data_IF_069308472525
#
_entry.id   IF_069308472525
#
_cell.length_a   1.000
_cell.length_b   1.000
_cell.length_c   1.000
_cell.angle_alpha   90.00
_cell.angle_beta   90.00
_cell.angle_gamma   90.00
#
_symmetry.space_group_name_H-M   'P 1'
#
loop_
_entity.id
_entity.type
_entity.pdbx_description
1 polymer ?
#
# COMPACT_ATOMS: atom_id res chain seq x y z
N UNK A 1 -3.55 14.98 36.40
CA UNK A 1 -2.33 14.19 36.51
C UNK A 1 -2.13 12.65 35.87
N UNK A 2 -2.05 11.97 35.36
CA UNK A 2 -1.35 10.52 34.75
C UNK A 2 -0.44 10.43 33.81
N UNK A 3 0.98 10.60 34.46
CA UNK A 3 2.23 10.12 33.81
C UNK A 3 2.00 7.93 34.31
N UNK A 4 2.48 7.83 32.99
CA UNK A 4 3.13 6.27 33.49
C UNK A 4 3.44 5.76 31.77
N UNK A 5 4.87 6.11 31.53
CA UNK A 5 5.41 6.11 30.59
C UNK A 5 6.16 4.20 31.13
N UNK A 6 6.16 3.28 30.16
CA UNK A 6 6.64 2.28 29.97
C UNK A 6 7.07 1.61 28.99
N UNK A 7 8.76 1.89 28.57
CA UNK A 7 8.85 1.35 27.15
C UNK A 7 9.53 -0.20 28.28
N UNK A 8 8.98 -1.09 27.44
CA UNK A 8 9.94 -2.40 27.66
C UNK A 8 10.26 -2.89 26.52
N UNK A 9 11.63 -2.66 25.54
CA UNK A 9 12.50 -3.57 25.20
C UNK A 9 12.53 -5.03 25.78
N UNK A 10 12.22 -5.66 25.06
CA UNK A 10 12.58 -7.32 24.74
C UNK A 10 13.53 -7.35 23.81
N UNK A 11 15.09 -7.09 23.94
CA UNK A 11 15.94 -7.85 23.35
C UNK A 11 15.79 -9.48 23.34
N UNK A 12 15.88 -10.10 22.14
CA UNK A 12 16.78 -11.60 21.98
C UNK A 12 15.70 -12.26 22.13
N UNK A 13 15.15 -12.67 21.25
CA UNK A 13 15.51 -14.54 20.54
C UNK A 13 15.24 -14.56 19.41
N UNK A 14 16.29 -14.68 18.66
CA UNK A 14 16.49 -15.42 17.18
C UNK A 14 15.62 -16.71 17.06
N UNK A 15 14.65 -16.90 16.58
CA UNK A 15 14.33 -18.37 16.04
C UNK A 15 14.01 -18.06 14.32
N UNK A 16 15.35 -17.99 13.50
CA UNK A 16 15.16 -18.99 12.32
C UNK A 16 14.29 -20.43 12.30
N UNK A 17 13.29 -20.36 11.60
CA UNK A 17 12.70 -21.99 11.40
C UNK A 17 12.64 -21.56 9.64
N UNK A 18 13.42 -22.45 9.02
CA UNK A 18 13.30 -22.45 7.90
C UNK A 18 12.73 -23.57 7.42
N UNK A 19 11.53 -23.95 7.18
CA UNK A 19 11.10 -25.19 6.94
C UNK A 19 10.92 -25.48 6.15
N UNK A 20 12.39 -25.96 5.06
CA UNK A 20 12.61 -26.89 3.65
C UNK A 20 12.84 -28.26 4.17
N UNK A 21 12.34 -29.48 4.49
CA UNK A 21 12.81 -30.63 4.36
C UNK A 21 11.86 -31.29 3.86
N UNK A 22 12.90 -30.97 2.34
CA UNK A 22 12.47 -32.03 1.38
C UNK A 22 13.49 -33.40 1.03
N UNK A 23 12.58 -34.30 1.69
CA UNK A 23 13.09 -35.30 1.99
C UNK A 23 12.21 -36.35 0.05
N UNK A 24 13.29 -36.24 -0.53
CA UNK A 24 12.66 -37.30 -2.22
C UNK A 24 11.82 -38.47 -1.75
N UNK A 25 11.12 -38.60 -2.08
CA UNK A 25 10.27 -40.15 -2.44
C UNK A 25 10.03 -39.75 -4.00
N UNK A 26 10.53 -40.62 -4.77
CA UNK A 26 9.95 -40.80 -6.34
C UNK A 26 8.91 -41.60 -6.26
N UNK A 27 8.15 -40.77 -6.76
CA UNK A 27 6.85 -41.69 -7.78
C UNK A 27 6.51 -40.87 -8.41
N UNK A 28 6.79 -41.65 -9.85
CA UNK A 28 6.43 -41.84 -11.49
C UNK A 28 5.10 -42.90 -11.17
N UNK A 29 4.54 -41.73 -11.60
CA UNK A 29 2.74 -42.36 -12.14
C UNK A 29 2.28 -41.23 -12.88
N UNK A 30 2.18 -41.25 -14.41
CA UNK A 30 1.73 -40.49 -15.44
C UNK A 30 0.06 -40.50 -15.30
N UNK A 31 -0.25 -38.98 -15.53
CA UNK A 31 -1.52 -38.87 -15.64
C UNK A 31 -2.56 -37.95 -14.88
N UNK A 32 -1.86 -37.05 -14.03
CA UNK A 32 -2.33 -35.60 -12.76
C UNK A 32 -3.16 -34.72 -13.76
N UNK A 33 -3.84 -34.31 -13.54
CA UNK A 33 -4.05 -32.76 -14.53
C UNK A 33 -3.54 -31.31 -13.06
N UNK A 34 -2.57 -31.87 -12.20
CA UNK A 34 -2.43 -30.63 -11.23
C UNK A 34 -0.75 -31.26 -11.71
N UNK A 35 -0.49 -30.56 -12.31
CA UNK A 35 0.66 -29.21 -13.02
C UNK A 35 1.16 -29.22 -11.63
N UNK A 36 2.49 -29.35 -10.98
CA UNK A 36 3.12 -28.95 -9.81
C UNK A 36 3.14 -27.36 -10.07
N UNK A 37 2.24 -26.71 -9.27
CA UNK A 37 2.52 -24.90 -8.95
C UNK A 37 4.10 -24.72 -9.28
N UNK A 38 4.44 -24.36 -10.29
CA UNK A 38 5.97 -23.65 -10.14
C UNK A 38 5.80 -22.44 -9.12
N UNK A 39 6.20 -22.02 -8.10
CA UNK A 39 6.26 -21.23 -7.16
C UNK A 39 7.04 -20.12 -8.37
N UNK A 40 6.19 -19.22 -8.97
CA UNK A 40 6.58 -17.74 -9.52
C UNK A 40 6.72 -16.64 -8.75
N UNK A 41 8.11 -17.26 -7.86
CA UNK A 41 8.59 -15.92 -6.83
C UNK A 41 8.67 -14.46 -7.50
N UNK A 42 7.87 -14.36 -8.29
CA UNK A 42 7.63 -12.70 -8.18
C UNK A 42 7.11 -11.95 -6.92
N UNK A 43 7.87 -10.79 -6.95
CA UNK A 43 7.44 -9.96 -6.06
C UNK A 43 6.52 -9.13 -6.67
N UNK A 44 5.32 -8.96 -5.58
CA UNK A 44 4.22 -8.07 -5.60
C UNK A 44 4.36 -6.54 -5.61
N UNK A 45 4.75 -6.10 -5.86
CA UNK A 45 4.66 -4.32 -6.38
C UNK A 45 3.79 -3.29 -5.84
N UNK A 46 3.67 -2.85 -4.75
CA UNK A 46 2.61 -1.95 -4.50
C UNK A 46 2.93 -0.21 -4.32
N UNK A 47 2.57 0.44 -5.68
CA UNK A 47 2.73 2.03 -5.35
C UNK A 47 1.64 2.93 -4.01
N UNK A 48 2.06 3.11 -2.95
CA UNK A 48 1.40 4.01 -2.25
C UNK A 48 1.75 5.55 -2.77
N UNK A 49 0.23 5.92 -2.89
CA UNK A 49 0.22 7.30 -2.84
C UNK A 49 -0.68 8.35 -2.07
N UNK A 50 -0.03 8.89 -0.80
CA UNK A 50 0.11 9.90 0.07
C UNK A 50 -0.64 10.99 -0.49
N UNK A 51 -1.62 11.35 -0.75
CA UNK A 51 -2.63 12.26 -0.93
C UNK A 51 -2.31 13.99 -1.02
N UNK A 52 -2.06 14.79 -1.89
CA UNK A 52 -1.55 16.10 -1.41
C UNK A 52 0.29 16.15 -1.82
N UNK A 53 0.62 17.45 -1.41
CA UNK A 53 2.17 17.65 -0.35
C UNK A 53 2.36 19.15 -1.27
N UNK A 54 3.75 19.69 -0.54
CA UNK A 54 4.08 20.65 -0.75
C UNK A 54 2.64 22.07 -0.97
N UNK A 55 2.83 22.53 -2.02
CA UNK A 55 1.80 23.55 -1.81
C UNK A 55 0.50 23.87 -1.48
N UNK A 56 -0.12 22.12 -2.02
CA UNK A 56 -1.45 21.59 -1.50
C UNK A 56 -0.98 21.36 -0.57
N UNK A 57 -2.26 21.75 0.69
CA UNK A 57 -2.26 20.88 2.21
C UNK A 57 -3.50 20.15 2.23
N UNK A 58 -4.14 19.66 1.13
CA UNK A 58 -5.53 19.12 1.27
C UNK A 58 -6.49 19.67 2.04
N UNK A 59 -7.56 18.95 2.88
CA UNK A 59 -7.86 19.10 4.06
C UNK A 59 -7.56 19.67 4.95
N UNK A 60 -8.13 21.08 5.90
CA UNK A 60 -6.94 21.39 7.06
C UNK A 60 -8.61 21.47 8.11
N UNK A 61 -8.03 21.21 9.36
CA UNK A 61 -9.03 20.95 10.32
C UNK A 61 -8.31 20.45 11.52
N UNK A 62 -8.38 21.09 13.02
CA UNK A 62 -8.13 20.97 14.35
C UNK A 62 -6.44 21.15 14.38
N UNK A 63 -5.90 22.19 13.66
CA UNK A 63 -4.34 22.19 13.06
C UNK A 63 -3.69 21.20 12.53
N UNK A 64 -4.52 20.02 11.72
CA UNK A 64 -3.61 19.12 10.91
C UNK A 64 -3.97 19.70 9.54
N UNK A 65 -3.17 19.17 8.89
CA UNK A 65 -3.58 19.03 7.26
C UNK A 65 -3.28 17.68 6.89
N UNK A 66 -4.43 17.36 5.68
CA UNK A 66 -4.32 16.32 5.21
C UNK A 66 -2.55 15.48 4.97
N UNK A 67 -2.04 16.59 4.21
CA UNK A 67 -0.82 16.38 3.50
C UNK A 67 0.38 15.63 4.45
N UNK A 68 0.30 16.05 5.24
CA UNK A 68 1.10 15.30 6.65
C UNK A 68 0.97 14.28 7.34
N UNK A 69 -0.45 14.12 7.44
CA UNK A 69 -1.24 12.76 7.71
C UNK A 69 -0.86 11.79 6.94
N UNK A 70 -1.36 11.74 5.76
CA UNK A 70 -1.47 10.84 4.37
C UNK A 70 -0.08 10.41 4.04
N UNK A 71 0.87 11.17 4.17
CA UNK A 71 2.33 11.16 4.71
C UNK A 71 3.03 10.18 5.51
N UNK A 72 2.41 10.41 6.98
CA UNK A 72 2.40 9.70 7.96
C UNK A 72 1.61 8.25 8.09
N UNK A 73 0.67 8.16 7.40
CA UNK A 73 0.02 6.81 7.26
C UNK A 73 0.80 6.10 5.46
N UNK A 74 1.13 6.94 5.08
CA UNK A 74 1.47 5.64 3.51
C UNK A 74 3.02 5.45 4.04
N UNK A 75 3.96 6.20 5.14
CA UNK A 75 5.32 5.22 5.68
C UNK A 75 4.72 4.28 6.77
N UNK A 76 3.97 4.47 7.79
CA UNK A 76 3.37 3.53 8.55
C UNK A 76 3.13 2.47 7.69
N UNK A 77 1.97 1.83 6.76
CA UNK A 77 1.81 1.26 6.14
C UNK A 77 3.00 0.43 4.93
N UNK A 78 3.39 1.54 4.63
CA UNK A 78 4.97 0.54 3.71
C UNK A 78 6.04 0.08 4.67
N UNK A 79 6.01 0.47 5.81
CA UNK A 79 6.59 -0.18 6.80
C UNK A 79 6.40 -1.85 6.96
N UNK A 80 5.01 -2.04 7.41
CA UNK A 80 3.83 -3.16 7.73
C UNK A 80 3.76 -3.95 6.66
N UNK A 81 3.57 -3.37 5.32
CA UNK A 81 3.86 -4.36 4.13
C UNK A 81 4.96 -5.05 4.03
N UNK A 82 5.87 -4.21 4.18
CA UNK A 82 7.66 -4.19 3.60
C UNK A 82 7.83 -6.14 4.61
N UNK A 83 6.91 -5.79 6.07
CA UNK A 83 7.28 -7.57 6.33
C UNK A 83 6.97 -8.50 6.21
N UNK A 84 6.47 -8.42 5.05
CA UNK A 84 5.82 -9.68 4.23
C UNK A 84 6.81 -9.95 2.99
N UNK A 85 7.07 -11.27 3.17
CA UNK A 85 8.04 -11.79 1.95
C UNK A 85 7.97 -11.23 0.45
N UNK A 86 8.69 -11.13 -0.58
CA UNK A 86 8.15 -10.98 -2.11
C UNK A 86 6.84 -9.81 -1.34
N UNK A 87 6.91 -8.59 -1.01
CA UNK A 87 5.96 -7.43 -0.82
C UNK A 87 7.40 -6.30 -1.01
N UNK A 88 6.80 -5.22 -2.39
CA UNK A 88 7.94 -4.35 -2.19
C UNK A 88 7.13 -3.28 -2.17
N UNK A 89 6.90 -2.14 -1.47
CA UNK A 89 6.62 -0.65 -1.74
C UNK A 89 7.05 0.14 -2.30
N UNK A 90 6.21 0.81 -3.17
CA UNK A 90 7.25 2.72 -3.67
C UNK A 90 6.11 3.51 -2.85
N UNK A 91 6.60 4.58 -2.94
CA UNK A 91 5.81 5.87 -2.28
C UNK A 91 6.07 7.11 -3.50
N UNK A 92 4.70 7.64 -3.99
CA UNK A 92 4.86 9.01 -5.02
C UNK A 92 5.32 10.04 -4.37
N UNK A 93 5.22 9.99 -3.04
CA UNK A 93 6.52 10.91 -2.44
C UNK A 93 6.80 10.63 -1.09
N UNK A 94 7.98 10.73 -1.26
CA UNK A 94 8.55 10.37 0.85
C UNK A 94 8.75 11.36 1.47
N UNK A 95 8.54 12.61 1.43
CA UNK A 95 8.70 13.90 2.23
C UNK A 95 7.44 14.74 1.77
N UNK A 96 7.28 16.28 1.78
CA UNK A 96 6.90 17.22 1.91
C UNK A 96 7.02 17.78 0.56
N UNK A 97 6.80 17.03 -0.80
CA UNK A 97 6.18 17.68 -1.82
C UNK A 97 5.34 17.60 -2.69
N UNK A 98 5.18 18.51 -3.49
CA UNK A 98 3.76 18.11 -4.04
C UNK A 98 4.31 17.16 -5.66
N UNK A 99 3.47 16.65 -6.22
CA UNK A 99 3.75 15.78 -6.98
C UNK A 99 2.33 15.54 -7.99
N UNK A 100 2.47 16.04 -9.45
CA UNK A 100 1.01 16.28 -9.76
C UNK A 100 0.07 14.28 -10.34
N UNK A 101 -1.29 14.98 -11.02
CA UNK A 101 -1.81 13.59 -10.68
C UNK A 101 -1.56 13.06 -11.53
N UNK A 102 -0.95 13.04 -12.77
CA UNK A 102 -0.42 12.22 -13.64
C UNK A 102 1.05 11.50 -13.52
N UNK A 103 1.77 12.24 -12.79
CA UNK A 103 2.87 12.22 -12.35
C UNK A 103 2.98 11.13 -11.17
N UNK A 104 1.79 11.09 -10.21
CA UNK A 104 1.70 9.92 -9.12
C UNK A 104 1.67 8.76 -10.10
N UNK A 105 0.31 8.24 -11.29
CA UNK A 105 -0.32 7.13 -11.35
C UNK A 105 0.94 6.81 -12.84
N UNK A 106 1.73 7.58 -13.44
CA UNK A 106 2.97 7.45 -14.26
C UNK A 106 4.23 6.98 -12.86
N UNK A 107 4.50 7.47 -12.04
CA UNK A 107 5.51 6.61 -11.44
C UNK A 107 5.10 5.22 -10.92
N UNK A 108 4.03 5.21 -10.54
CA UNK A 108 3.53 3.67 -10.21
C UNK A 108 3.70 3.12 -11.22
N UNK A 109 3.39 2.88 -12.99
CA UNK A 109 3.81 2.05 -14.05
C UNK A 109 5.11 2.14 -13.62
N UNK A 110 5.97 3.02 -13.66
CA UNK A 110 7.07 3.40 -13.86
C UNK A 110 8.07 2.25 -13.08
N UNK A 111 7.45 1.80 -12.04
CA UNK A 111 8.18 0.98 -10.83
C UNK A 111 7.63 -0.35 -11.11
N UNK A 112 6.67 -0.99 -11.92
CA UNK A 112 6.23 -2.11 -12.47
C UNK A 112 5.22 -2.30 -10.92
N UNK A 113 3.98 -1.60 -10.75
CA UNK A 113 3.42 -1.85 -9.57
C UNK A 113 1.95 -2.66 -9.84
N UNK A 114 1.81 -3.90 -9.36
CA UNK A 114 0.67 -4.47 -9.49
C UNK A 114 -0.66 -3.69 -8.93
N UNK A 115 -0.44 -3.03 -7.80
CA UNK A 115 -1.33 -2.56 -7.20
C UNK A 115 -0.85 -0.69 -7.05
N UNK A 116 -2.42 0.03 -7.07
CA UNK A 116 -1.93 1.33 -7.01
C UNK A 116 -2.98 1.40 -5.66
N UNK A 117 -2.11 2.35 -4.73
CA UNK A 117 -3.44 2.80 -3.29
C UNK A 117 -3.01 4.26 -3.03
N UNK A 118 -4.07 4.93 -3.22
CA UNK A 118 -4.28 6.30 -2.78
C UNK A 118 -4.59 6.50 -1.74
N UNK A 119 -3.89 7.42 -0.61
CA UNK A 119 -4.18 7.95 0.70
C UNK A 119 -5.13 9.01 1.02
N UNK A 120 -6.09 9.76 1.28
CA UNK A 120 -6.45 10.58 1.13
C UNK A 120 -7.59 10.58 2.81
N UNK A 121 -7.73 12.18 3.42
CA UNK A 121 -8.98 12.24 4.63
C UNK A 121 -10.01 12.98 4.06
N UNK A 122 -10.91 12.40 4.17
CA UNK A 122 -12.40 13.41 3.09
C UNK A 122 -12.40 14.79 4.80
N UNK A 123 -12.87 15.57 4.38
CA UNK A 123 -13.72 16.85 4.77
C UNK A 123 -14.77 17.17 4.14
N UNK A 124 -16.11 17.35 5.24
CA UNK A 124 -16.79 18.06 4.65
C UNK A 124 -17.06 19.39 5.43
N UNK A 125 -18.14 20.18 5.61
CA UNK A 125 -18.81 21.45 5.95
C UNK A 125 -19.33 21.29 6.93
N UNK A 126 -20.13 19.73 7.43
CA UNK A 126 -20.35 19.60 8.93
C UNK A 126 -19.51 19.08 9.37
N UNK A 127 -19.83 18.71 10.58
CA UNK A 127 -19.46 17.34 11.56
C UNK A 127 -20.06 16.21 11.70
N UNK A 128 -21.15 16.05 11.06
CA UNK A 128 -22.07 14.40 10.49
C UNK A 128 -21.44 13.75 9.97
N UNK A 129 -20.71 14.22 8.70
CA UNK A 129 -20.34 12.75 7.76
C UNK A 129 -19.07 12.25 9.11
N UNK A 130 -18.55 11.06 8.60
CA UNK A 130 -17.85 9.89 9.56
C UNK A 130 -17.73 9.17 9.05
N UNK A 131 -16.65 8.17 9.09
CA UNK A 131 -16.42 6.90 8.63
C UNK A 131 -15.33 6.89 7.96
N UNK A 132 -15.24 5.49 7.00
CA UNK A 132 -14.11 5.43 5.58
C UNK A 132 -14.96 4.91 4.67
N UNK A 133 -13.73 5.27 3.67
CA UNK A 133 -14.86 4.34 2.32
C UNK A 133 -13.71 4.59 1.55
N UNK A 134 -14.12 3.44 0.08
CA UNK A 134 -12.87 3.30 -1.00
C UNK A 134 -13.36 3.05 -2.16
N UNK A 135 -12.76 3.67 -2.76
CA UNK A 135 -12.99 4.30 -4.18
C UNK A 135 -12.38 3.24 -4.91
N UNK A 136 -13.05 2.31 -6.13
CA UNK A 136 -12.12 1.90 -6.94
C UNK A 136 -12.77 2.23 -8.45
N UNK A 137 -12.27 2.34 -9.49
CA UNK A 137 -12.42 2.60 -10.67
C UNK A 137 -13.86 1.46 -11.39
N UNK A 138 -14.74 1.76 -11.10
CA UNK A 138 -16.15 1.29 -12.05
C UNK A 138 -16.70 2.19 -13.02
N UNK A 139 -16.95 1.42 -13.67
CA UNK A 139 -17.84 1.91 -15.39
C UNK A 139 -19.06 2.21 -14.75
N UNK A 140 -19.64 2.47 -13.64
CA UNK A 140 -21.29 2.50 -13.43
C UNK A 140 -21.35 3.43 -12.19
N UNK A 141 -20.58 3.94 -11.56
CA UNK A 141 -21.00 5.10 -10.59
C UNK A 141 -20.14 6.80 -11.42
N UNK A 142 -18.57 6.23 -11.62
CA UNK A 142 -17.98 7.36 -12.27
C UNK A 142 -16.93 6.82 -12.69
N UNK A 143 -17.69 7.60 -13.90
CA UNK A 143 -16.49 7.47 -15.35
C UNK A 143 -15.31 7.85 -15.38
N UNK A 144 -15.25 9.04 -14.82
CA UNK A 144 -13.65 9.87 -14.70
C UNK A 144 -12.93 8.91 -14.07
N UNK A 145 -13.29 8.43 -12.71
CA UNK A 145 -12.32 7.33 -11.98
C UNK A 145 -12.21 6.01 -12.60
N UNK A 146 -12.99 5.62 -13.34
CA UNK A 146 -12.86 4.25 -14.41
C UNK A 146 -11.45 4.57 -15.53
N UNK A 147 -12.08 5.85 -16.53
CA UNK A 147 -11.39 6.21 -17.92
C UNK A 147 -9.97 6.34 -17.04
N UNK A 148 -9.42 7.06 -15.85
CA UNK A 148 -8.26 7.36 -15.13
C UNK A 148 -7.36 5.73 -14.86
N UNK A 149 -8.50 5.42 -13.93
CA UNK A 149 -7.78 3.81 -13.53
C UNK A 149 -7.95 2.91 -14.76
N UNK A 150 -8.37 2.58 -15.70
CA UNK A 150 -8.27 2.13 -16.86
C UNK A 150 -6.75 2.52 -18.00
N UNK A 151 -6.68 3.53 -18.07
CA UNK A 151 -5.27 4.65 -18.43
C UNK A 151 -4.19 4.41 -17.93
N UNK A 152 -4.37 3.74 -16.81
CA UNK A 152 -2.89 3.25 -15.68
C UNK A 152 -2.86 1.39 -15.99
N UNK A 153 -3.86 1.06 -16.02
CA UNK A 153 -3.53 -0.37 -15.72
C UNK A 153 -3.23 -1.08 -17.47
N UNK A 154 -2.49 -0.22 -18.59
CA UNK A 154 -2.75 -0.68 -19.93
C UNK A 154 -0.96 0.00 -20.28
#
# INVERSE_FOLDING_TARGET
MAAALTVTSLSGLLFFAQKNTVTAEAVDTAGSPYDPITTDETDTVIALDPGHGGSDSGATGNGYKEKDLTLKIAKAVKTKLEEYSHVKVYLTRTNDTYVGLSDRTAYAASVGADAFVSIHLNSASTSAPNGCEVYYPNNHYNTNAFTVGKLMAT
#
